data_IF_986180841234
#
_entry.id   IF_986180841234
#
_cell.length_a   1.000
_cell.length_b   1.000
_cell.length_c   1.000
_cell.angle_alpha   90.00
_cell.angle_beta   90.00
_cell.angle_gamma   90.00
#
_symmetry.space_group_name_H-M   'P 1'
#
loop_
_entity.id
_entity.type
_entity.pdbx_description
1 polymer ?
#
# COMPACT_ATOMS: atom_id res chain seq x y z
N UNK A 1 29.10 7.31 8.97
CA UNK A 1 28.27 7.85 9.18
C UNK A 1 27.32 8.66 7.54
N UNK A 2 27.77 9.00 6.56
CA UNK A 2 27.44 9.43 5.70
C UNK A 2 27.00 8.12 4.28
N UNK A 3 27.17 7.29 4.75
CA UNK A 3 26.54 5.93 3.99
C UNK A 3 25.11 5.40 4.68
N UNK A 4 24.90 5.93 5.96
CA UNK A 4 23.51 5.43 6.28
C UNK A 4 22.55 6.62 6.05
N UNK A 5 22.92 7.53 5.71
CA UNK A 5 21.99 8.74 5.52
C UNK A 5 21.80 8.62 4.11
N UNK A 6 22.06 8.17 2.97
CA UNK A 6 22.27 7.92 1.75
C UNK A 6 21.51 6.96 1.33
N UNK A 7 21.66 5.66 2.24
CA UNK A 7 20.65 4.61 1.91
C UNK A 7 18.97 4.82 2.59
N UNK A 8 18.93 5.14 3.54
CA UNK A 8 17.80 5.96 4.29
C UNK A 8 17.06 6.86 2.87
N UNK A 9 17.69 7.63 2.68
CA UNK A 9 17.26 8.93 1.76
C UNK A 9 17.21 8.14 0.16
N UNK A 10 17.49 7.29 0.17
CA UNK A 10 16.65 6.37 -1.06
C UNK A 10 16.40 5.71 -1.15
N UNK A 11 15.63 4.49 0.00
CA UNK A 11 15.04 3.89 0.42
C UNK A 11 13.60 4.42 0.32
N UNK A 12 13.63 5.52 1.39
CA UNK A 12 12.61 6.73 1.51
C UNK A 12 11.88 7.17 -0.01
N UNK A 13 12.90 7.51 -0.87
CA UNK A 13 12.53 8.27 -2.30
C UNK A 13 12.19 7.06 -2.93
N UNK A 14 12.89 5.49 -3.27
CA UNK A 14 11.93 4.91 -3.95
C UNK A 14 10.50 4.06 -3.27
N UNK A 15 10.40 4.39 -1.93
CA UNK A 15 8.79 3.79 -1.56
C UNK A 15 8.10 4.65 -1.89
N UNK A 16 8.48 6.10 -1.69
CA UNK A 16 7.56 7.71 -1.87
C UNK A 16 7.53 7.02 -3.75
N UNK A 17 8.23 7.00 -4.55
CA UNK A 17 8.20 6.80 -5.79
C UNK A 17 7.17 5.74 -6.43
N UNK A 18 7.43 4.40 -5.55
CA UNK A 18 6.36 3.27 -5.63
C UNK A 18 4.95 3.46 -5.36
N UNK A 19 4.86 4.78 -4.65
CA UNK A 19 3.26 5.11 -4.12
C UNK A 19 2.63 5.83 -4.64
N UNK A 20 3.55 6.78 -5.52
CA UNK A 20 2.69 7.71 -6.76
C UNK A 20 2.10 7.01 -7.03
N UNK A 21 2.19 6.03 -8.17
CA UNK A 21 1.10 5.30 -9.58
C UNK A 21 -0.32 5.31 -8.45
N UNK A 22 -0.12 4.41 -7.32
CA UNK A 22 -1.01 3.82 -6.95
C UNK A 22 -2.32 5.42 -6.62
N UNK A 23 -1.64 5.91 -5.45
CA UNK A 23 -1.89 7.60 -4.83
C UNK A 23 -2.51 8.41 -6.19
N UNK A 24 -1.99 8.16 -7.08
CA UNK A 24 -2.30 9.15 -8.51
C UNK A 24 -4.09 8.45 -9.01
N UNK A 25 -3.47 7.16 -9.24
CA UNK A 25 -4.96 6.31 -9.87
C UNK A 25 -6.27 6.69 -8.55
N UNK A 26 -5.80 6.40 -7.19
CA UNK A 26 -6.91 7.02 -6.12
C UNK A 26 -7.74 8.21 -6.47
N UNK A 27 -6.45 9.04 -6.89
CA UNK A 27 -7.09 10.58 -6.56
C UNK A 27 -7.77 10.89 -8.24
N UNK A 28 -7.09 10.53 -8.92
CA UNK A 28 -7.79 10.92 -10.22
C UNK A 28 -9.63 10.19 -10.76
N UNK A 29 -9.54 9.17 -9.98
CA UNK A 29 -11.12 8.65 -9.56
C UNK A 29 -11.53 8.65 -8.47
N UNK A 30 -11.04 9.99 -7.66
CA UNK A 30 -11.86 10.64 -6.84
C UNK A 30 -12.35 11.55 -7.73
N UNK A 31 -11.99 12.34 -8.30
CA UNK A 31 -12.28 13.57 -9.16
C UNK A 31 -13.15 13.16 -10.23
N UNK A 32 -12.96 12.36 -10.74
CA UNK A 32 -13.91 11.87 -11.59
C UNK A 32 -15.14 11.72 -10.91
N UNK A 33 -15.02 10.82 -9.83
CA UNK A 33 -16.49 10.81 -9.06
C UNK A 33 -17.44 11.71 -8.51
N UNK A 34 -16.44 12.92 -8.32
CA UNK A 34 -16.90 14.46 -8.33
C UNK A 34 -17.58 15.09 -9.05
N UNK A 35 -16.95 14.72 -10.30
CA UNK A 35 -17.50 15.61 -11.78
C UNK A 35 -18.59 14.56 -12.45
N UNK A 36 -19.03 13.18 -11.87
CA UNK A 36 -19.99 12.46 -12.39
C UNK A 36 -19.86 12.13 -13.85
N UNK A 37 -18.65 11.93 -13.54
CA UNK A 37 -17.36 11.43 -15.14
C UNK A 37 -18.30 9.91 -15.66
N UNK A 38 -18.80 9.37 -16.34
CA UNK A 38 -19.48 8.20 -17.11
C UNK A 38 -18.58 7.32 -17.20
N UNK A 39 -16.66 7.85 -17.33
CA UNK A 39 -15.38 6.75 -17.83
C UNK A 39 -15.33 6.06 -16.64
N UNK A 40 -16.15 5.75 -15.87
CA UNK A 40 -16.15 4.41 -14.54
C UNK A 40 -15.07 5.08 -13.82
N UNK A 41 -14.99 6.26 -12.97
CA UNK A 41 -13.99 6.71 -11.83
C UNK A 41 -13.84 6.00 -11.03
N UNK A 42 -14.70 4.70 -10.49
CA UNK A 42 -14.47 3.42 -9.40
C UNK A 42 -13.97 2.79 -9.71
N UNK A 43 -13.29 2.76 -11.00
CA UNK A 43 -12.18 1.27 -11.80
C UNK A 43 -11.09 1.80 -11.02
N UNK A 44 -10.92 3.32 -11.25
CA UNK A 44 -9.67 3.73 -11.08
C UNK A 44 -8.90 3.65 -9.65
N UNK A 45 -9.93 3.93 -8.62
CA UNK A 45 -9.42 3.92 -7.07
C UNK A 45 -9.17 2.43 -7.24
N UNK A 46 -10.18 1.43 -7.29
CA UNK A 46 -9.98 0.04 -7.38
C UNK A 46 -8.78 -0.50 -7.73
N UNK A 47 -7.74 -0.19 -8.96
CA UNK A 47 -6.77 -0.57 -9.55
C UNK A 47 -5.92 -0.17 -8.48
N UNK A 48 -6.18 1.66 -8.20
CA UNK A 48 -4.96 2.00 -7.48
C UNK A 48 -4.68 1.15 -5.87
N UNK A 49 -5.93 0.63 -5.45
CA UNK A 49 -6.50 0.01 -4.00
C UNK A 49 -5.65 -1.37 -4.16
N UNK A 50 -5.79 -1.76 -5.51
CA UNK A 50 -4.96 -3.16 -6.08
C UNK A 50 -3.60 -3.04 -5.87
N UNK A 51 -3.54 -2.49 -6.59
CA UNK A 51 -1.64 -2.27 -6.68
C UNK A 51 -0.57 -1.86 -5.35
N UNK A 52 -1.84 -0.98 -4.19
CA UNK A 52 -1.48 -0.56 -2.65
C UNK A 52 -1.47 -1.85 -1.80
N UNK A 53 -2.25 -2.92 -2.60
CA UNK A 53 -2.57 -4.23 -1.79
C UNK A 53 -1.14 -4.80 -2.32
N UNK A 54 -1.27 -4.93 -3.14
CA UNK A 54 0.36 -5.46 -3.52
C UNK A 54 1.65 -5.22 -2.88
N UNK A 55 1.82 -3.81 -3.12
CA UNK A 55 3.01 -2.78 -2.68
C UNK A 55 3.23 -3.27 -0.69
N UNK A 56 2.01 -2.85 -0.43
CA UNK A 56 2.09 -3.62 0.95
C UNK A 56 1.69 -5.01 1.36
N UNK A 57 1.58 -6.09 0.45
CA UNK A 57 2.45 -7.47 0.90
C UNK A 57 3.43 -7.58 0.86
N UNK A 58 4.43 -7.25 -0.29
CA UNK A 58 5.74 -7.04 -0.73
C UNK A 58 6.73 -6.80 -0.15
N UNK A 59 5.95 -5.64 0.78
CA UNK A 59 6.96 -4.41 1.46
C UNK A 59 6.72 -5.10 3.20
N UNK A 60 5.74 -5.79 3.66
CA UNK A 60 5.11 -6.04 5.00
C UNK A 60 6.41 -7.80 5.09
N UNK A 61 6.19 -8.45 3.53
CA UNK A 61 7.18 -9.81 3.69
C UNK A 61 8.85 -9.41 4.15
N UNK A 62 8.84 -8.58 3.02
CA UNK A 62 10.43 -7.73 3.24
C UNK A 62 10.43 -7.46 5.33
N UNK A 63 9.79 -6.69 5.41
CA UNK A 63 9.93 -6.34 6.85
C UNK A 63 9.94 -7.40 7.83
N UNK A 64 9.03 -8.37 7.45
CA UNK A 64 9.07 -9.53 8.45
C UNK A 64 10.24 -10.69 7.97
N UNK A 65 10.96 -10.44 7.14
CA UNK A 65 11.87 -11.02 6.73
C UNK A 65 13.37 -10.84 7.70
N UNK A 66 13.33 -9.19 7.39
CA UNK A 66 14.16 -8.03 7.91
C UNK A 66 13.91 -8.39 10.13
N UNK A 67 13.15 -8.34 10.09
CA UNK A 67 12.69 -8.83 11.88
C UNK A 67 12.97 -10.00 12.31
N UNK A 68 12.99 -11.11 11.16
CA UNK A 68 13.48 -12.65 11.84
C UNK A 68 14.97 -12.59 11.69
N UNK A 69 15.66 -12.12 10.97
CA UNK A 69 17.22 -11.72 10.55
C UNK A 69 17.86 -10.93 11.70
N UNK A 70 17.20 -9.57 12.20
CA UNK A 70 18.41 -8.66 12.78
C UNK A 70 17.44 -8.25 13.95
N UNK A 71 16.02 -8.49 14.05
CA UNK A 71 15.51 -8.18 14.96
C UNK A 71 14.52 -6.84 14.93
N UNK A 72 13.10 -6.61 16.15
CA UNK A 72 12.41 -5.37 15.59
C UNK A 72 13.23 -4.49 16.27
N UNK A 73 14.03 -4.45 17.59
CA UNK A 73 14.84 -3.80 18.02
C UNK A 73 15.97 -3.16 17.66
N UNK A 74 16.26 -3.31 16.59
CA UNK A 74 17.30 -3.03 15.57
C UNK A 74 17.08 -1.90 14.66
N UNK A 75 15.63 -2.23 14.09
CA UNK A 75 15.16 -1.41 13.15
C UNK A 75 15.09 0.19 13.66
N UNK A 76 15.56 1.06 12.79
CA UNK A 76 15.03 2.11 12.76
C UNK A 76 13.48 2.72 12.65
N UNK A 77 13.07 3.83 13.64
CA UNK A 77 12.04 4.49 13.77
C UNK A 77 11.77 4.81 12.67
N UNK A 78 12.33 4.97 11.43
CA UNK A 78 11.32 5.19 10.28
C UNK A 78 11.05 4.48 9.26
N UNK A 79 11.70 2.64 9.67
CA UNK A 79 11.77 1.71 9.08
C UNK A 79 10.03 1.00 9.82
N UNK A 80 10.06 1.25 11.11
CA UNK A 80 9.32 0.79 12.17
C UNK A 80 7.44 1.79 11.48
N UNK A 81 7.62 2.78 11.44
CA UNK A 81 6.59 3.60 11.01
C UNK A 81 6.30 3.14 9.25
N UNK A 82 7.18 3.18 8.43
CA UNK A 82 7.18 2.46 6.89
C UNK A 82 6.36 1.22 6.98
N UNK A 83 7.16 0.30 8.32
CA UNK A 83 6.07 -1.15 7.97
C UNK A 83 4.80 -0.92 8.39
N UNK A 84 4.48 -0.49 9.83
CA UNK A 84 3.64 -0.22 9.98
C UNK A 84 2.07 0.45 8.87
N UNK A 85 2.51 1.85 8.34
CA UNK A 85 2.36 1.81 7.32
C UNK A 85 1.70 0.79 5.91
N UNK A 86 2.83 0.36 5.53
CA UNK A 86 2.60 -0.88 4.45
C UNK A 86 1.74 -2.57 5.05
N UNK A 87 2.07 -2.49 6.66
CA UNK A 87 0.72 -3.35 6.85
C UNK A 87 -0.82 -2.61 7.10
N UNK A 88 -0.93 -1.77 7.03
CA UNK A 88 -2.53 -1.28 6.61
C UNK A 88 -3.00 -1.18 5.34
N UNK A 89 -1.69 -0.62 4.74
CA UNK A 89 -2.09 -0.83 3.08
C UNK A 89 -2.49 -2.49 2.32
N UNK A 90 -1.97 -3.17 3.23
CA UNK A 90 -1.91 -5.08 2.78
C UNK A 90 -3.50 -5.24 3.71
N UNK A 91 -4.12 -4.67 4.53
CA UNK A 91 -5.44 -4.86 5.11
C UNK A 91 -5.78 -4.23 4.46
N UNK A 92 -5.86 -3.20 4.10
CA UNK A 92 -7.25 -2.28 3.18
C UNK A 92 -7.37 -2.80 1.94
N UNK A 93 -5.94 -2.72 0.89
CA UNK A 93 -5.48 -3.49 -0.48
C UNK A 93 -5.85 -5.03 -0.16
N UNK A 94 -5.68 -5.77 0.77
CA UNK A 94 -6.10 -6.98 0.95
C UNK A 94 -7.45 -7.04 0.97
N UNK A 95 -8.10 -6.56 1.41
CA UNK A 95 -10.11 -6.29 1.65
C UNK A 95 -10.41 -6.59 0.41
N UNK A 96 -9.49 -5.29 -0.51
CA UNK A 96 -10.31 -5.36 -1.82
C UNK A 96 -9.79 -6.06 -2.95
N UNK A 97 -8.42 -6.95 -2.35
CA UNK A 97 -8.61 -8.19 -3.45
C UNK A 97 -9.66 -9.36 -3.03
N UNK A 98 -9.95 -9.27 -1.44
CA UNK A 98 -10.75 -10.87 -1.59
C UNK A 98 -12.13 -10.13 -1.59
N UNK A 99 -12.68 -9.23 -2.21
CA UNK A 99 -14.24 -8.62 -2.49
C UNK A 99 -14.15 -8.80 -3.97
N UNK A 100 -12.90 -7.83 -4.84
CA UNK A 100 -12.41 -8.14 -6.02
C UNK A 100 -12.84 -9.57 -6.79
N UNK A 101 -11.72 -10.69 -5.96
CA UNK A 101 -11.79 -12.04 -6.02
C UNK A 101 -12.93 -12.92 -5.84
N UNK A 102 -13.82 -12.34 -6.12
CA UNK A 102 -15.18 -12.84 -4.85
C UNK A 102 -14.88 -14.07 -4.05
N UNK A 103 -13.87 -13.84 -3.39
CA UNK A 103 -13.25 -14.94 -2.01
C UNK A 103 -13.73 -14.97 -0.94
N UNK A 104 -14.38 -13.17 -1.01
CA UNK A 104 -15.45 -13.11 -0.17
C UNK A 104 -16.66 -12.59 -0.48
N UNK A 105 -18.15 -13.58 -0.50
CA UNK A 105 -19.19 -12.71 -1.08
C UNK A 105 -19.29 -11.45 -0.38
N UNK A 106 -20.03 -10.97 -1.03
CA UNK A 106 -20.33 -9.14 -0.80
C UNK A 106 -21.27 -9.19 0.54
N UNK A 107 -22.43 -10.38 0.06
CA UNK A 107 -23.38 -10.33 1.10
C UNK A 107 -22.97 -11.08 2.59
N UNK A 108 -21.93 -11.19 3.06
CA UNK A 108 -21.33 -11.57 4.57
C UNK A 108 -20.87 -10.78 5.44
N UNK A 109 -20.39 -9.24 4.49
CA UNK A 109 -20.14 -8.29 5.54
C UNK A 109 -21.01 -7.33 5.69
N UNK A 110 -22.30 -7.06 4.88
CA UNK A 110 -23.59 -6.37 5.11
C UNK A 110 -24.51 -6.79 5.91
N UNK A 111 -24.15 -8.21 6.72
CA UNK A 111 -25.21 -8.76 8.09
C UNK A 111 -24.77 -8.49 9.36
#
# INVERSE_FOLDING_TARGET
MLTSKRKMCLELSINGLLLITPIFLIIDGNVGLADNDPYHPDVFILIGLLILGLLGLAMTGLTIIRMRTHGWHSLALYQKALSIFYFICLIIGGICWLIFTEAIPPNWIFH
#
